data_IF_589434356291
#
_entry.id   IF_589434356291
#
_cell.length_a   1.000
_cell.length_b   1.000
_cell.length_c   1.000
_cell.angle_alpha   90.00
_cell.angle_beta   90.00
_cell.angle_gamma   90.00
#
_symmetry.space_group_name_H-M   'P 1'
#
loop_
_entity.id
_entity.type
_entity.pdbx_description
1 polymer ?
#
# COMPACT_ATOMS: atom_id res chain seq x y z
N UNK A 1 -17.76 -10.02 -12.74
CA UNK A 1 -17.03 -9.89 -11.62
C UNK A 1 -15.75 -9.50 -12.48
N UNK A 2 -15.02 -9.94 -12.97
CA UNK A 2 -13.71 -9.36 -14.06
C UNK A 2 -13.84 -7.89 -14.36
N UNK A 3 -15.15 -7.18 -14.50
CA UNK A 3 -15.13 -6.08 -14.54
C UNK A 3 -14.77 -5.27 -13.78
N UNK A 4 -15.59 -5.63 -12.31
CA UNK A 4 -15.28 -5.03 -11.23
C UNK A 4 -14.13 -5.10 -10.96
N UNK A 5 -12.77 -6.16 -10.62
CA UNK A 5 -11.51 -6.49 -10.76
C UNK A 5 -10.38 -5.40 -11.75
N UNK A 6 -11.08 -5.81 -13.16
CA UNK A 6 -10.62 -4.98 -14.13
C UNK A 6 -10.60 -3.06 -13.52
N UNK A 7 -11.50 -2.74 -13.07
CA UNK A 7 -12.12 -1.50 -12.73
C UNK A 7 -10.79 -0.73 -12.02
N UNK A 8 -11.17 -1.83 -10.44
CA UNK A 8 -10.02 -1.65 -9.21
C UNK A 8 -8.28 -1.70 -9.50
N UNK A 9 -7.85 -2.22 -10.38
CA UNK A 9 -6.47 -2.51 -11.14
C UNK A 9 -6.24 -1.04 -11.45
N UNK A 10 -7.50 -0.71 -12.38
CA UNK A 10 -7.23 0.50 -12.85
C UNK A 10 -6.87 2.04 -12.51
N UNK A 11 -7.83 1.84 -11.57
CA UNK A 11 -8.10 2.44 -10.32
C UNK A 11 -6.86 2.81 -9.11
N UNK A 12 -6.22 1.98 -8.77
CA UNK A 12 -4.63 1.60 -8.54
C UNK A 12 -3.53 1.78 -8.81
N UNK A 13 -3.59 1.49 -10.44
CA UNK A 13 -2.54 2.10 -11.37
C UNK A 13 -2.54 3.17 -11.41
N UNK A 14 -4.21 4.10 -11.82
CA UNK A 14 -4.36 5.76 -11.54
C UNK A 14 -3.52 6.15 -10.81
N UNK A 15 -4.04 5.99 -9.27
CA UNK A 15 -3.28 6.69 -8.27
C UNK A 15 -2.18 6.60 -7.83
N UNK A 16 -1.32 5.37 -8.21
CA UNK A 16 -0.12 4.97 -7.71
C UNK A 16 0.98 6.08 -8.78
N UNK A 17 0.89 5.75 -10.16
CA UNK A 17 1.10 6.85 -11.11
C UNK A 17 0.87 8.42 -11.14
N UNK A 18 -0.53 8.84 -10.28
CA UNK A 18 -0.42 9.68 -10.71
C UNK A 18 -0.12 10.81 -9.02
N UNK A 19 0.58 10.11 -8.40
CA UNK A 19 1.59 10.31 -7.26
C UNK A 19 3.21 10.06 -7.28
N UNK A 20 3.21 9.83 -9.05
CA UNK A 20 4.61 9.58 -9.09
C UNK A 20 5.20 8.22 -8.50
N UNK A 21 4.64 6.80 -8.60
CA UNK A 21 5.05 5.93 -8.36
C UNK A 21 4.94 4.93 -9.28
N UNK A 22 5.11 3.63 -9.57
CA UNK A 22 5.48 2.88 -10.85
C UNK A 22 4.84 1.77 -10.27
N UNK A 23 3.80 1.15 -10.80
CA UNK A 23 3.22 -0.10 -10.76
C UNK A 23 3.90 -1.49 -11.01
N UNK A 24 3.96 -1.97 -10.24
CA UNK A 24 4.76 -3.45 -10.33
C UNK A 24 3.98 -4.72 -10.87
N UNK A 25 4.35 -6.03 -10.65
CA UNK A 25 3.61 -7.34 -11.39
C UNK A 25 2.77 -6.93 -10.34
N UNK A 26 1.45 -7.63 -11.31
CA UNK A 26 0.12 -7.99 -10.36
C UNK A 26 0.39 -9.55 -9.88
N UNK A 27 0.15 -9.97 -9.05
CA UNK A 27 0.24 -10.96 -8.09
C UNK A 27 -1.30 -11.17 -7.21
N UNK A 28 -2.07 -12.33 -8.28
CA UNK A 28 -2.87 -12.86 -8.50
C UNK A 28 -4.41 -11.90 -8.48
N UNK A 29 -4.71 -11.25 -7.23
CA UNK A 29 -5.75 -10.03 -6.65
C UNK A 29 -4.85 -8.69 -6.76
N UNK A 30 -3.37 -8.87 -5.97
CA UNK A 30 -2.90 -7.89 -5.47
C UNK A 30 -2.23 -6.80 -6.99
N UNK A 31 -1.63 -5.37 -5.91
CA UNK A 31 -0.63 -5.03 -7.15
C UNK A 31 0.17 -4.31 -6.19
N UNK A 32 1.39 -4.25 -6.86
CA UNK A 32 2.78 -3.77 -6.13
C UNK A 32 2.80 -2.58 -7.01
N UNK A 33 3.03 -1.39 -5.77
CA UNK A 33 2.80 0.01 -5.91
C UNK A 33 4.37 0.42 -5.64
N UNK A 34 5.05 0.86 -6.24
CA UNK A 34 6.52 1.14 -6.13
C UNK A 34 6.55 3.01 -6.06
N UNK A 35 6.65 3.12 -4.87
CA UNK A 35 7.61 5.12 -4.85
C UNK A 35 9.08 4.87 -4.75
N UNK A 36 9.65 5.75 -5.20
CA UNK A 36 11.10 6.23 -5.82
C UNK A 36 12.02 5.02 -6.68
N UNK A 37 11.00 5.09 -7.92
CA UNK A 37 11.49 4.58 -9.45
C UNK A 37 10.32 5.31 -10.01
N UNK A 38 10.86 5.69 -11.08
CA UNK A 38 11.80 6.07 -11.41
C UNK A 38 12.68 6.66 -10.94
N UNK A 39 12.53 8.23 -10.15
CA UNK A 39 12.83 8.82 -9.67
C UNK A 39 12.36 9.06 -8.15
N UNK A 40 13.38 9.18 -7.35
CA UNK A 40 13.34 9.33 -5.71
C UNK A 40 12.89 10.57 -5.47
N UNK A 41 11.91 10.86 -4.80
CA UNK A 41 11.47 11.76 -3.74
C UNK A 41 11.12 12.25 -2.46
N UNK A 42 11.77 12.76 -1.97
CA UNK A 42 12.01 13.21 -0.36
C UNK A 42 10.64 12.94 0.37
N UNK A 43 9.16 12.84 -0.09
CA UNK A 43 8.03 12.66 0.43
C UNK A 43 7.75 11.48 -0.29
N UNK A 44 8.67 10.58 -0.61
CA UNK A 44 7.67 9.31 -1.13
C UNK A 44 6.98 8.58 -0.42
N UNK A 45 7.19 8.69 0.71
CA UNK A 45 6.26 7.65 1.82
C UNK A 45 5.25 8.35 1.98
N UNK A 46 4.99 9.88 1.61
CA UNK A 46 4.03 10.69 1.87
C UNK A 46 2.73 10.38 0.66
N UNK A 47 3.73 10.48 -0.49
CA UNK A 47 2.98 10.11 -2.00
C UNK A 47 1.97 8.28 -1.25
N UNK A 48 2.84 7.63 -1.03
CA UNK A 48 2.39 6.30 -0.93
C UNK A 48 0.73 6.11 -0.32
N UNK A 49 0.83 6.67 0.73
CA UNK A 49 -0.06 7.07 1.83
C UNK A 49 -0.89 7.64 1.26
N UNK A 50 -0.74 8.47 0.32
CA UNK A 50 -1.85 9.68 -0.51
C UNK A 50 -2.38 8.62 -1.50
N UNK A 51 -1.73 7.64 -2.10
CA UNK A 51 -1.89 6.66 -2.87
C UNK A 51 -3.30 5.76 -2.50
N UNK A 52 -2.58 5.43 -1.21
CA UNK A 52 -3.13 4.16 -0.41
C UNK A 52 -4.61 4.92 -0.28
N UNK A 53 -4.94 5.83 0.65
CA UNK A 53 -6.07 6.95 1.00
C UNK A 53 -6.80 6.99 -0.63
N UNK A 54 -6.44 7.28 -1.32
CA UNK A 54 -7.30 7.73 -2.62
C UNK A 54 -7.87 6.40 -3.10
N UNK A 55 -6.88 5.22 -3.57
CA UNK A 55 -7.12 3.66 -3.42
C UNK A 55 -8.67 3.43 -2.79
N UNK A 56 -8.26 3.78 -1.56
CA UNK A 56 -9.83 3.12 -0.94
C UNK A 56 -11.08 3.88 -0.75
N UNK A 57 -11.13 5.46 -1.26
CA UNK A 57 -11.75 6.07 -1.74
C UNK A 57 -12.29 5.66 -3.14
N UNK A 58 -11.65 5.34 -3.98
CA UNK A 58 -11.59 5.01 -5.51
C UNK A 58 -12.35 3.04 -5.08
N UNK A 59 -12.15 2.50 -4.44
CA UNK A 59 -12.81 1.39 -4.28
C UNK A 59 -14.36 1.63 -3.59
N UNK A 60 -14.25 2.54 -2.73
CA UNK A 60 -16.01 3.01 -2.08
C UNK A 60 -16.79 2.73 -2.96
N UNK A 61 -16.24 3.87 -4.17
CA UNK A 61 -16.83 4.57 -5.41
C UNK A 61 -17.48 3.23 -6.41
N UNK A 62 -16.42 2.43 -6.36
CA UNK A 62 -16.30 1.07 -7.20
C UNK A 62 -17.24 0.22 -7.14
N UNK A 63 -17.82 -0.28 -5.30
CA UNK A 63 -18.36 -0.79 -4.72
C UNK A 63 -20.12 0.03 -5.01
N UNK A 64 -20.16 1.35 -4.82
CA UNK A 64 -21.38 2.05 -5.21
C UNK A 64 -21.78 2.03 -6.49
N UNK A 65 -21.40 1.56 -6.88
CA UNK A 65 -21.10 1.82 -8.78
C UNK A 65 -21.36 0.49 -9.01
N UNK A 66 -20.41 -0.34 -9.88
CA UNK A 66 -20.03 -1.54 -10.18
C UNK A 66 -20.89 -2.29 -9.68
N UNK A 67 -20.52 -2.45 -8.11
CA UNK A 67 -20.14 -3.52 -7.05
C UNK A 67 -22.12 -3.89 -7.35
N UNK A 68 -22.31 -2.92 -6.99
CA UNK A 68 -24.21 -2.34 -6.77
C UNK A 68 -24.78 -3.62 -7.98
N UNK A 69 -24.19 -2.71 -9.32
CA UNK A 69 -24.98 -3.39 -10.22
C UNK A 69 -24.82 -5.07 -10.54
N UNK A 70 -23.51 -5.07 -10.26
CA UNK A 70 -23.21 -7.35 -10.00
C UNK A 70 -23.15 -7.86 -8.54
N UNK A 71 -23.68 -7.13 -8.13
CA UNK A 71 -24.14 -7.51 -6.72
C UNK A 71 -22.69 -8.14 -5.97
N UNK A 72 -21.91 -7.47 -6.03
CA UNK A 72 -20.52 -7.92 -5.46
C UNK A 72 -20.11 -6.74 -4.24
N UNK A 73 -18.85 -6.94 -3.80
CA UNK A 73 -18.95 -5.91 -2.38
C UNK A 73 -16.76 -6.29 -2.86
N UNK A 74 -16.15 -5.47 -2.78
CA UNK A 74 -14.45 -5.65 -2.80
C UNK A 74 -14.59 -4.82 -1.58
N UNK A 75 -13.77 -5.20 -1.01
CA UNK A 75 -12.42 -4.73 0.31
C UNK A 75 -11.51 -5.16 -0.25
N UNK A 76 -10.44 -3.46 -0.24
CA UNK A 76 -9.42 -2.99 -0.47
C UNK A 76 -8.28 -3.46 1.12
N UNK A 77 -7.16 -3.77 1.22
CA UNK A 77 -6.34 -3.79 2.22
C UNK A 77 -4.69 -3.12 1.76
N UNK A 78 -3.96 -2.66 2.81
CA UNK A 78 -2.99 -1.88 2.07
C UNK A 78 -1.67 -2.04 3.15
N UNK A 79 -0.48 -2.69 2.40
CA UNK A 79 0.72 -2.82 3.28
C UNK A 79 1.57 -1.73 3.03
N UNK A 80 2.12 -0.09 3.30
CA UNK A 80 3.23 -0.07 2.97
C UNK A 80 4.53 -0.34 4.08
N UNK A 81 5.62 -0.64 3.29
CA UNK A 81 6.84 -0.48 4.15
C UNK A 81 8.24 0.00 3.15
N UNK A 82 8.76 1.06 3.78
CA UNK A 82 9.89 1.50 3.35
C UNK A 82 10.82 0.93 3.61
N UNK A 83 12.12 0.66 2.60
CA UNK A 83 13.30 -0.08 2.72
C UNK A 83 14.06 -0.23 1.70
N UNK A 84 15.33 -0.99 1.53
CA UNK A 84 16.08 -0.82 0.35
C UNK A 84 15.89 -1.95 -0.42
N UNK A 85 15.91 -1.78 -1.64
CA UNK A 85 14.96 -2.64 -2.63
C UNK A 85 16.41 -2.61 -4.17
N UNK A 86 16.84 -4.23 -4.37
CA UNK A 86 17.41 -4.42 -5.54
C UNK A 86 16.60 -4.36 -6.90
N UNK A 87 16.84 -3.55 -7.51
CA UNK A 87 16.40 -2.61 -8.78
C UNK A 87 16.56 -3.54 -10.00
N UNK A 88 16.26 -4.14 -10.56
CA UNK A 88 17.15 -4.39 -12.56
C UNK A 88 16.48 -3.96 -13.56
N UNK A 89 17.41 -3.25 -14.11
CA UNK A 89 16.70 -2.37 -15.33
C UNK A 89 17.59 -3.50 -16.91
N UNK A 90 16.86 -3.87 -17.58
CA UNK A 90 17.18 -4.52 -18.77
C UNK A 90 16.76 -3.75 -20.06
N UNK A 91 17.33 -3.00 -20.57
CA UNK A 91 17.07 -2.72 -21.90
C UNK A 91 16.16 -1.53 -22.14
N UNK A 92 16.05 -0.75 -20.54
CA UNK A 92 15.46 0.31 -20.66
C UNK A 92 13.77 0.13 -19.81
N UNK A 93 13.63 -0.92 -20.04
CA UNK A 93 12.56 -1.44 -18.95
C UNK A 93 12.69 -1.75 -17.37
N UNK A 94 12.58 -1.35 -16.41
CA UNK A 94 11.77 -1.34 -15.40
C UNK A 94 11.57 -2.06 -15.03
N UNK A 95 12.15 -3.22 -14.37
CA UNK A 95 11.45 -4.57 -13.60
C UNK A 95 12.12 -4.99 -12.91
N UNK A 96 10.94 -5.62 -11.45
CA UNK A 96 11.27 -5.94 -10.10
C UNK A 96 11.64 -7.17 -10.18
N UNK A 97 12.99 -7.68 -10.25
CA UNK A 97 13.42 -9.10 -9.70
C UNK A 97 12.57 -9.33 -8.29
N UNK A 98 11.87 -10.67 -8.20
CA UNK A 98 11.20 -10.48 -7.43
C UNK A 98 12.22 -11.51 -5.98
N UNK A 99 13.11 -11.98 -6.47
CA UNK A 99 14.28 -12.91 -5.76
C UNK A 99 15.05 -10.84 -5.35
N UNK A 100 15.66 -10.42 -5.91
CA UNK A 100 15.88 -9.04 -5.12
C UNK A 100 15.17 -7.90 -4.87
N UNK A 101 14.00 -7.78 -4.55
CA UNK A 101 12.88 -6.38 -3.74
C UNK A 101 12.85 -7.15 -2.33
N UNK A 102 13.12 -8.53 -2.21
CA UNK A 102 13.47 -9.73 -1.21
C UNK A 102 12.52 -9.11 0.09
N UNK A 103 13.58 -8.46 0.74
CA UNK A 103 13.01 -8.46 2.25
C UNK A 103 11.82 -7.18 1.97
N UNK A 104 12.04 -6.25 1.63
CA UNK A 104 11.46 -4.71 1.46
C UNK A 104 9.86 -5.24 0.85
N UNK A 105 9.84 -5.48 -0.15
CA UNK A 105 8.36 -6.22 -0.66
C UNK A 105 7.62 -7.19 0.15
N UNK A 106 8.15 -8.16 0.76
CA UNK A 106 7.73 -9.23 1.29
C UNK A 106 7.13 -8.80 3.06
N UNK A 107 7.37 -7.53 3.33
CA UNK A 107 7.45 -7.19 4.27
C UNK A 107 6.15 -6.33 3.99
N UNK A 108 5.87 -5.15 3.08
CA UNK A 108 4.90 -4.68 2.73
C UNK A 108 3.44 -5.57 2.59
N UNK A 109 3.89 -6.93 1.58
CA UNK A 109 2.57 -7.81 1.79
C UNK A 109 1.95 -8.60 2.79
N UNK A 110 2.89 -8.49 4.04
CA UNK A 110 2.43 -9.02 5.84
C UNK A 110 1.81 -8.07 6.03
N UNK A 111 1.88 -7.14 6.29
CA UNK A 111 1.36 -5.32 6.37
C UNK A 111 -0.43 -5.36 6.01
N UNK A 112 -0.10 -5.43 4.75
CA UNK A 112 -1.05 -5.93 3.61
C UNK A 112 -2.24 -6.98 4.12
N UNK A 113 -1.41 -8.46 4.50
CA UNK A 113 -2.59 -9.51 5.28
C UNK A 113 -3.02 -9.19 6.63
N UNK A 114 -2.20 -8.77 7.37
CA UNK A 114 -2.66 -8.57 8.78
C UNK A 114 -3.56 -7.64 9.09
N UNK A 115 -3.82 -6.96 8.22
CA UNK A 115 -4.94 -5.52 8.27
C UNK A 115 -6.59 -6.63 8.27
N UNK A 116 -6.30 -7.83 7.74
CA UNK A 116 -7.34 -8.70 7.96
C UNK A 116 -7.64 -8.78 9.52
N UNK A 117 -6.71 -9.35 10.38
CA UNK A 117 -6.90 -9.81 11.60
C UNK A 117 -6.85 -8.74 12.58
N UNK A 118 -6.26 -7.04 11.91
CA UNK A 118 -6.29 -6.23 12.87
C UNK A 118 -7.64 -5.59 12.68
N UNK A 119 -8.86 -5.71 11.62
CA UNK A 119 -9.53 -4.70 11.26
C UNK A 119 -9.14 -3.48 10.76
N UNK A 120 -8.01 -2.98 10.24
CA UNK A 120 -7.69 -2.32 9.55
C UNK A 120 -7.75 -2.35 8.06
N UNK A 121 -7.61 -1.12 7.20
CA UNK A 121 -7.40 -1.07 6.11
C UNK A 121 -6.04 -0.68 5.27
N UNK A 122 -5.27 0.03 6.14
CA UNK A 122 -3.86 0.24 6.03
C UNK A 122 -3.25 0.26 6.87
N UNK A 123 -1.73 -0.57 6.12
CA UNK A 123 -0.87 -0.89 8.07
C UNK A 123 0.93 -0.24 7.08
N UNK A 124 1.09 0.27 8.19
CA UNK A 124 2.50 0.79 7.95
C UNK A 124 3.48 0.46 8.87
N UNK A 125 4.68 0.28 8.08
CA UNK A 125 5.85 -0.03 9.21
C UNK A 125 6.36 1.06 9.77
N UNK A 126 7.29 0.72 10.99
CA UNK A 126 7.72 1.76 11.45
C UNK A 126 8.73 2.56 10.75
N UNK A 127 8.93 1.96 9.91
CA UNK A 127 10.41 2.38 8.81
C UNK A 127 9.65 3.58 7.87
N UNK A 128 8.43 3.29 7.40
CA UNK A 128 7.80 4.18 6.41
C UNK A 128 6.97 5.29 7.40
N UNK A 129 6.94 5.25 8.84
CA UNK A 129 6.32 6.53 9.99
C UNK A 129 7.59 7.31 9.75
N UNK A 130 8.89 6.98 10.37
CA UNK A 130 9.56 7.55 10.73
C UNK A 130 10.46 8.50 9.25
N UNK A 131 10.18 8.01 8.43
CA UNK A 131 10.07 8.97 7.00
C UNK A 131 9.14 9.98 6.84
N UNK A 132 7.93 9.84 7.91
CA UNK A 132 6.45 10.63 7.70
C UNK A 132 6.23 11.08 8.57
N UNK A 133 6.68 11.76 9.78
CA UNK A 133 6.38 11.51 11.09
C UNK A 133 5.42 12.40 11.22
N UNK A 134 5.32 13.42 10.65
CA UNK A 134 3.54 14.51 10.83
C UNK A 134 2.60 13.61 10.55
N UNK A 135 2.35 12.49 10.05
CA UNK A 135 1.34 11.57 9.62
C UNK A 135 0.98 10.88 11.04
N UNK A 136 -0.67 11.26 11.67
CA UNK A 136 -1.00 10.63 13.15
C UNK A 136 -1.00 9.70 12.31
N UNK A 137 -0.74 8.47 13.33
CA UNK A 137 -0.79 7.04 13.35
C UNK A 137 -1.62 6.82 14.79
N UNK A 138 -1.83 5.36 14.85
CA UNK A 138 -2.84 4.54 16.18
C UNK A 138 -1.05 3.21 15.98
N UNK A 139 -0.88 2.80 16.95
CA UNK A 139 -0.05 1.82 17.15
C UNK A 139 -0.76 0.29 17.26
N UNK A 140 -0.59 -0.48 16.27
CA UNK A 140 -1.41 -1.84 16.25
C UNK A 140 -0.68 -3.49 16.81
N UNK A 141 0.75 -2.52 17.06
CA UNK A 141 1.54 -3.63 17.75
C UNK A 141 2.29 -4.08 17.30
N UNK A 142 3.41 -4.63 17.72
CA UNK A 142 4.63 -5.61 16.81
C UNK A 142 4.13 -6.98 16.54
N UNK A 143 4.79 -6.65 15.41
CA UNK A 143 4.63 -8.01 14.44
C UNK A 143 5.99 -8.60 14.16
N UNK A 144 5.65 -10.51 14.70
CA UNK A 144 6.80 -11.18 14.22
C UNK A 144 6.40 -11.84 12.72
N UNK A 145 7.39 -11.28 11.10
CA UNK A 145 6.73 -11.70 10.10
C UNK A 145 7.49 -12.97 10.09
N UNK A 146 6.96 -13.75 9.39
CA UNK A 146 7.53 -15.22 8.98
C UNK A 146 8.64 -15.18 8.20
N UNK A 147 9.68 -15.76 8.90
CA UNK A 147 10.96 -15.47 8.06
C UNK A 147 11.58 -14.78 8.76
N UNK A 148 11.29 -13.60 9.69
CA UNK A 148 12.27 -12.50 10.37
C UNK A 148 12.29 -13.12 11.82
N UNK A 149 13.13 -12.90 12.16
CA UNK A 149 13.39 -12.86 13.75
C UNK A 149 12.99 -11.24 14.71
N UNK A 150 13.31 -10.12 13.73
CA UNK A 150 13.24 -8.91 14.39
C UNK A 150 11.57 -8.89 14.39
N UNK A 151 10.53 -8.17 15.14
CA UNK A 151 9.80 -7.61 15.43
C UNK A 151 9.48 -6.19 14.47
N UNK A 152 8.61 -6.25 13.64
CA UNK A 152 8.16 -4.78 12.93
C UNK A 152 6.85 -3.82 13.63
N UNK A 153 7.54 -2.82 13.89
CA UNK A 153 6.60 -2.02 14.27
C UNK A 153 5.18 -1.85 13.35
N UNK A 154 3.93 -1.85 13.40
CA UNK A 154 2.70 -1.59 12.85
C UNK A 154 1.98 -0.61 12.93
N UNK A 155 1.88 0.43 12.41
CA UNK A 155 1.07 1.77 12.89
C UNK A 155 -0.15 1.20 11.73
N UNK A 156 -1.36 1.86 11.76
CA UNK A 156 -2.55 2.10 11.33
C UNK A 156 -2.48 4.10 11.03
N UNK A 157 -2.28 4.47 9.95
CA UNK A 157 -2.65 6.12 9.47
C UNK A 157 -3.58 6.04 9.74
N UNK A 158 -4.10 7.14 10.80
CA UNK A 158 -5.45 7.93 10.66
C UNK A 158 -5.92 8.80 9.56
N UNK A 159 -7.18 9.18 9.83
CA UNK A 159 -7.80 9.90 8.61
C UNK A 159 -7.34 11.61 9.12
N UNK A 160 -7.42 12.37 7.90
CA UNK A 160 -7.02 13.57 8.35
C UNK A 160 -7.78 14.43 9.38
N UNK A 161 -9.04 14.14 9.24
CA UNK A 161 -9.85 14.86 9.70
C UNK A 161 -10.03 14.59 11.30
N UNK A 162 -8.70 13.90 12.10
CA UNK A 162 -8.93 13.87 13.33
C UNK A 162 -7.95 14.78 14.46
N UNK A 163 -7.47 15.87 13.31
CA UNK A 163 -7.45 16.87 14.26
C UNK A 163 -7.88 18.16 15.28
N UNK A 164 -8.89 17.32 15.50
CA UNK A 164 -10.02 18.09 15.82
C UNK A 164 -11.17 17.40 17.15
N UNK A 165 -10.83 16.14 17.19
CA UNK A 165 -11.21 15.91 18.49
C UNK A 165 -10.54 16.22 19.80
N UNK A 166 -11.30 17.21 19.89
CA UNK A 166 -10.56 17.65 21.91
C UNK A 166 -11.22 16.76 22.31
N UNK A 167 -10.93 16.02 23.37
CA UNK A 167 -11.67 14.96 24.65
C UNK A 167 -11.76 15.70 25.49
#
# INVERSE_FOLDING_TARGET
LANVVGAVHAAVSAEVQDRGGAVGAFVGDGVLGVFGLPTAHDDDPERALGAARAILHRVEQINSTLGVRFGVSIAARIGINTGEAIIGNNGGDIFFDYTGLGDTVNTAARLEGINKYLDTRICISGSTHDQCPSILTREVGDVILKGKKDLVQTLEPLAENHRGAEW
#
